data_IF_183082615799
#
_entry.id   IF_183082615799
#
_cell.length_a   1.000
_cell.length_b   1.000
_cell.length_c   1.000
_cell.angle_alpha   90.00
_cell.angle_beta   90.00
_cell.angle_gamma   90.00
#
_symmetry.space_group_name_H-M   'P 1'
#
loop_
_entity.id
_entity.type
_entity.pdbx_description
1 polymer ?
#
# COMPACT_ATOMS: atom_id res chain seq x y z
N UNK A 1 0.09 -1.82 10.33
CA UNK A 1 -0.72 -0.84 10.16
C UNK A 1 -1.13 -0.51 8.48
N UNK A 2 -2.26 -0.39 7.93
CA UNK A 2 -2.60 -0.60 6.42
C UNK A 2 -3.38 0.93 6.13
N UNK A 3 -2.73 1.31 5.25
CA UNK A 3 -3.26 2.48 4.40
C UNK A 3 -3.89 2.14 2.99
N UNK A 4 -5.00 2.48 3.35
CA UNK A 4 -6.14 2.38 2.00
C UNK A 4 -7.00 3.77 1.48
N UNK A 5 -7.32 3.74 0.15
CA UNK A 5 -8.25 4.81 -1.08
C UNK A 5 -9.51 3.92 -1.21
N UNK A 6 -10.38 4.63 -1.73
CA UNK A 6 -11.98 4.47 -1.69
C UNK A 6 -11.86 3.69 -2.98
N UNK A 7 -12.73 2.24 -2.35
CA UNK A 7 -12.76 1.39 -3.74
C UNK A 7 -12.05 0.31 -4.27
N UNK A 8 -12.54 -0.75 -4.52
CA UNK A 8 -11.94 -1.86 -5.43
C UNK A 8 -10.95 -2.79 -4.35
N UNK A 9 -9.93 -2.64 -4.80
CA UNK A 9 -8.93 -3.56 -3.78
C UNK A 9 -8.80 -3.58 -2.91
N UNK A 10 -8.67 -1.89 -2.37
CA UNK A 10 -8.25 -1.55 -0.92
C UNK A 10 -9.57 -1.43 -0.31
N UNK A 11 -10.64 -1.37 -0.45
CA UNK A 11 -11.37 -1.65 0.43
C UNK A 11 -11.93 -2.89 0.54
N UNK A 12 -11.41 -4.21 0.00
CA UNK A 12 -11.48 -5.31 0.17
C UNK A 12 -10.34 -6.01 1.52
N UNK A 13 -9.36 -5.28 1.13
CA UNK A 13 -8.10 -5.58 1.96
C UNK A 13 -7.94 -4.42 3.79
N UNK A 14 -9.14 -3.32 3.24
CA UNK A 14 -9.79 -2.80 4.64
C UNK A 14 -10.87 -3.76 5.30
N UNK A 15 -11.41 -4.47 4.38
CA UNK A 15 -12.32 -5.65 5.10
C UNK A 15 -11.95 -6.80 5.82
N UNK A 16 -10.60 -7.30 5.05
CA UNK A 16 -10.37 -8.16 5.42
C UNK A 16 -9.20 -7.99 6.85
N UNK A 17 -8.50 -7.18 6.73
CA UNK A 17 -7.63 -6.49 7.81
C UNK A 17 -8.59 -6.49 9.04
N UNK A 18 -9.81 -5.57 8.70
CA UNK A 18 -10.99 -5.74 10.20
C UNK A 18 -11.54 -6.64 10.41
N UNK A 19 -11.39 -7.82 9.65
CA UNK A 19 -12.29 -8.93 10.06
C UNK A 19 -11.25 -9.55 11.11
N UNK A 20 -10.51 -9.80 10.46
CA UNK A 20 -9.02 -10.52 11.41
C UNK A 20 -8.80 -9.49 12.51
N UNK A 21 -9.42 -8.40 12.71
CA UNK A 21 -9.03 -7.56 13.97
C UNK A 21 -8.05 -6.49 14.17
N UNK A 22 -7.68 -6.09 12.58
CA UNK A 22 -6.33 -5.44 12.59
C UNK A 22 -6.73 -3.91 12.68
N UNK A 23 -5.90 -3.37 12.78
CA UNK A 23 -6.31 -1.37 12.54
C UNK A 23 -5.79 -1.05 11.08
N UNK A 24 -7.12 -0.35 10.47
CA UNK A 24 -7.25 -0.25 9.50
C UNK A 24 -7.23 1.58 9.41
N UNK A 25 -6.47 2.35 8.51
CA UNK A 25 -6.42 3.58 8.53
C UNK A 25 -6.08 4.00 7.61
N UNK A 26 -7.79 4.70 6.95
CA UNK A 26 -7.46 5.35 5.54
C UNK A 26 -7.06 6.78 5.54
N UNK A 27 -6.47 6.95 4.52
CA UNK A 27 -5.96 8.52 4.21
C UNK A 27 -6.33 8.89 3.28
N UNK A 28 -7.45 9.62 3.18
CA UNK A 28 -8.90 10.29 2.39
C UNK A 28 -8.26 11.12 0.58
N UNK A 29 -8.46 11.15 -0.15
CA UNK A 29 -8.28 11.93 -1.38
C UNK A 29 -8.74 13.63 -1.03
N UNK A 30 -9.69 13.69 -0.49
CA UNK A 30 -10.71 14.80 0.10
C UNK A 30 -10.13 15.14 1.22
N UNK A 31 -10.92 16.05 1.21
CA UNK A 31 -11.41 16.83 2.41
C UNK A 31 -12.45 16.20 3.68
N UNK A 32 -13.13 15.37 3.05
CA UNK A 32 -14.35 15.20 3.62
C UNK A 32 -14.32 13.33 3.92
N UNK A 33 -15.00 12.62 4.61
CA UNK A 33 -15.06 11.21 5.05
C UNK A 33 -16.18 10.58 4.04
N UNK A 34 -16.52 11.57 2.94
CA UNK A 34 -17.71 10.70 1.89
C UNK A 34 -17.48 9.95 1.02
N UNK A 35 -17.96 8.57 0.74
CA UNK A 35 -16.94 7.62 0.13
C UNK A 35 -16.23 7.03 0.88
N UNK A 36 -15.56 6.94 2.12
CA UNK A 36 -14.57 6.60 2.77
C UNK A 36 -15.29 5.22 3.24
N UNK A 37 -14.45 4.27 3.74
CA UNK A 37 -14.90 2.30 3.31
C UNK A 37 -15.48 2.34 4.72
N UNK A 38 -16.72 1.75 4.75
CA UNK A 38 -16.72 1.42 5.90
C UNK A 38 -16.18 0.74 6.89
N UNK A 39 -14.79 -0.77 6.50
CA UNK A 39 -13.99 -1.01 7.26
C UNK A 39 -12.68 -0.11 8.05
N UNK A 40 -12.87 1.28 7.41
CA UNK A 40 -11.77 1.60 8.69
C UNK A 40 -12.04 2.15 9.86
N UNK A 41 -10.87 2.17 11.01
CA UNK A 41 -11.00 2.53 12.08
C UNK A 41 -10.78 3.93 12.38
N UNK A 42 -9.83 4.54 11.46
CA UNK A 42 -9.55 5.80 11.91
C UNK A 42 -9.56 6.53 9.85
N UNK A 43 -10.22 7.54 9.97
CA UNK A 43 -10.71 8.21 8.60
C UNK A 43 -9.91 9.33 8.98
N UNK A 44 -8.76 9.83 7.90
CA UNK A 44 -7.86 10.40 7.51
C UNK A 44 -8.13 12.13 6.47
N UNK A 45 -9.41 12.67 6.54
CA UNK A 45 -9.21 13.83 5.29
C UNK A 45 -8.31 14.09 5.04
N UNK A 46 -7.67 14.44 4.25
CA UNK A 46 -6.29 15.16 3.83
C UNK A 46 -6.43 16.34 3.16
N UNK A 47 -7.59 16.31 1.69
CA UNK A 47 -7.81 17.24 0.69
C UNK A 47 -6.03 17.50 -0.49
N UNK A 48 -5.20 16.47 -0.14
CA UNK A 48 -3.89 16.37 -0.71
C UNK A 48 -3.92 15.75 -2.26
N UNK A 49 -5.36 15.37 -2.28
CA UNK A 49 -5.31 14.74 -3.60
C UNK A 49 -4.34 13.59 -3.75
N UNK A 50 -3.30 13.25 -5.06
CA UNK A 50 -2.05 12.45 -4.84
C UNK A 50 -0.54 12.42 -3.74
N UNK A 51 -0.87 14.13 -3.74
CA UNK A 51 0.29 13.71 -2.22
C UNK A 51 0.47 12.87 -1.44
N UNK A 52 -0.75 12.85 -1.29
CA UNK A 52 -1.30 12.09 -0.01
C UNK A 52 -0.20 10.38 0.09
N UNK A 53 -0.17 10.17 -1.25
CA UNK A 53 0.35 8.89 -1.28
C UNK A 53 2.08 8.75 -1.06
N UNK A 54 2.54 9.99 -1.07
CA UNK A 54 4.09 10.13 -0.47
C UNK A 54 3.60 9.51 1.05
N UNK A 55 2.35 10.52 1.80
CA UNK A 55 2.51 10.65 3.36
C UNK A 55 2.06 8.60 3.49
N UNK A 56 1.50 7.97 2.67
CA UNK A 56 0.90 6.51 2.75
C UNK A 56 2.56 5.94 2.89
N UNK A 57 3.05 5.70 1.69
CA UNK A 57 4.87 5.66 1.62
C UNK A 57 5.30 5.50 2.75
N UNK A 58 5.50 6.77 3.35
CA UNK A 58 6.25 7.37 4.55
C UNK A 58 6.23 6.93 5.41
N UNK A 59 4.81 6.54 6.20
CA UNK A 59 4.30 6.08 7.35
C UNK A 59 4.31 4.77 7.25
N UNK A 60 4.36 3.95 5.72
CA UNK A 60 4.75 2.67 5.94
C UNK A 60 6.10 2.10 5.79
N UNK A 61 6.60 0.83 6.84
CA UNK A 61 7.66 -0.08 6.96
C UNK A 61 7.79 -0.81 5.61
N UNK A 62 6.88 -1.30 5.08
CA UNK A 62 6.59 -2.00 3.94
C UNK A 62 5.49 -1.63 3.19
N UNK A 63 5.94 -1.63 1.71
CA UNK A 63 4.27 -1.76 1.11
C UNK A 63 3.87 -2.85 -0.09
N UNK A 64 2.93 -3.39 0.15
CA UNK A 64 2.50 -4.60 -0.57
C UNK A 64 1.82 -3.96 -1.88
N UNK A 65 2.12 -3.84 -2.98
CA UNK A 65 1.48 -3.64 -4.24
C UNK A 65 0.62 -4.36 -4.70
N UNK A 66 -0.71 -4.95 -5.20
CA UNK A 66 -1.77 -5.56 -6.00
C UNK A 66 -2.34 -4.40 -6.79
N UNK A 67 -2.28 -5.59 -7.81
CA UNK A 67 -2.96 -5.27 -9.13
C UNK A 67 -2.22 -4.16 -10.10
N UNK A 68 -2.82 -3.32 -10.84
CA UNK A 68 -2.14 -2.10 -11.27
C UNK A 68 -2.68 -0.79 -12.05
N UNK A 69 -2.71 -0.11 -11.73
CA UNK A 69 -3.05 1.13 -12.77
C UNK A 69 -2.08 2.58 -12.24
N UNK A 70 -2.09 3.87 -12.66
CA UNK A 70 -1.19 4.56 -12.80
C UNK A 70 -0.93 4.97 -11.33
N UNK A 71 -1.64 5.20 -10.48
CA UNK A 71 -1.72 5.49 -9.09
C UNK A 71 -0.59 4.51 -8.15
N UNK A 72 -0.83 2.66 -8.47
CA UNK A 72 -0.22 1.88 -7.50
C UNK A 72 1.61 2.05 -8.53
N UNK A 73 1.52 2.47 -9.51
CA UNK A 73 2.69 2.76 -10.42
C UNK A 73 3.54 4.08 -9.66
N UNK A 74 2.79 4.90 -9.33
CA UNK A 74 3.24 6.58 -8.47
C UNK A 74 3.34 5.94 -7.44
N UNK A 75 2.77 5.61 -6.18
CA UNK A 75 3.52 4.78 -5.04
C UNK A 75 4.44 3.87 -4.83
N UNK A 76 4.45 3.09 -6.00
CA UNK A 76 5.93 2.16 -5.89
C UNK A 76 7.31 3.08 -6.53
N UNK A 77 6.90 4.31 -7.04
CA UNK A 77 7.86 4.90 -7.39
C UNK A 77 8.41 5.75 -6.24
N UNK A 78 7.73 6.33 -5.42
CA UNK A 78 7.77 6.63 -4.20
C UNK A 78 8.19 6.02 -3.16
N UNK A 79 8.07 4.55 -3.17
CA UNK A 79 8.42 3.54 -2.08
C UNK A 79 10.47 2.91 -2.43
N UNK A 80 10.50 3.52 -4.22
CA UNK A 80 11.81 2.80 -3.87
C UNK A 80 12.69 4.03 -3.96
N UNK A 81 11.95 5.61 -4.00
CA UNK A 81 12.94 6.60 -4.11
C UNK A 81 13.29 7.09 -1.94
N UNK A 82 12.02 6.68 -1.60
CA UNK A 82 12.10 6.23 0.04
C UNK A 82 12.50 5.24 0.82
N UNK A 83 13.75 4.10 0.02
CA UNK A 83 14.50 2.93 0.43
C UNK A 83 12.98 1.89 1.72
N UNK A 84 11.62 2.56 0.87
CA UNK A 84 10.81 1.42 1.66
C UNK A 84 10.36 -0.01 1.22
N UNK A 85 10.58 -0.99 1.32
CA UNK A 85 10.69 -1.89 0.43
C UNK A 85 9.56 -2.23 -0.06
N UNK A 86 9.44 -3.00 -0.59
CA UNK A 86 8.13 -2.99 -1.87
C UNK A 86 7.88 -4.43 -1.65
N UNK A 87 6.75 -5.49 -1.59
CA UNK A 87 6.12 -6.72 -1.98
C UNK A 87 5.24 -6.51 -3.13
N UNK A 88 5.77 -6.79 -4.39
CA UNK A 88 4.67 -7.09 -5.59
C UNK A 88 3.60 -7.95 -6.05
N UNK A 89 2.81 -8.22 -5.84
CA UNK A 89 1.93 -9.25 -5.92
C UNK A 89 0.91 -8.68 -7.13
N UNK A 90 1.18 -9.86 -8.42
CA UNK A 90 -0.05 -9.39 -9.33
C UNK A 90 0.20 -7.99 -10.02
N UNK A 91 1.23 -7.31 -9.55
CA UNK A 91 1.62 -5.57 -9.76
C UNK A 91 2.68 -5.52 -11.16
N UNK A 92 2.95 -4.51 -11.34
CA UNK A 92 3.97 -3.64 -12.42
C UNK A 92 5.27 -4.59 -11.95
N UNK A 93 6.07 -5.09 -13.10
CA UNK A 93 7.37 -5.55 -13.24
C UNK A 93 8.30 -3.77 -13.65
N UNK A 94 9.22 -3.54 -12.44
CA UNK A 94 9.59 -2.60 -12.43
C UNK A 94 11.60 -2.35 -13.07
N UNK A 95 11.35 -3.84 -13.69
CA UNK A 95 13.19 -3.99 -14.08
C UNK A 95 13.91 -4.35 -12.68
N UNK A 96 15.07 -4.46 -12.64
CA UNK A 96 16.41 -4.45 -12.02
C UNK A 96 16.72 -3.47 -11.85
N UNK A 97 17.62 -3.51 -10.89
CA UNK A 97 18.87 -2.49 -10.76
C UNK A 97 20.69 -2.43 -11.39
N UNK A 98 20.64 -1.56 -11.46
CA UNK A 98 22.25 -1.48 -12.53
C UNK A 98 22.87 -3.18 -12.08
N UNK A 99 22.49 -3.92 -10.93
CA UNK A 99 23.17 -5.04 -10.22
C UNK A 99 21.95 -6.11 -10.86
N UNK A 100 21.49 -5.96 -11.12
CA UNK A 100 20.89 -7.58 -12.40
C UNK A 100 19.84 -7.75 -11.00
N UNK A 101 19.45 -7.08 -9.39
CA UNK A 101 18.27 -7.03 -8.77
C UNK A 101 17.08 -6.77 -8.56
N UNK A 102 16.10 -7.69 -8.72
CA UNK A 102 14.79 -6.95 -8.96
C UNK A 102 14.50 -5.95 -7.74
N UNK A 103 14.02 -4.38 -8.28
CA UNK A 103 13.78 -3.69 -7.13
C UNK A 103 12.37 -4.08 -6.94
N UNK A 104 11.87 -4.60 -6.84
CA UNK A 104 10.32 -5.22 -5.80
C UNK A 104 11.07 -6.94 -5.75
N UNK A 105 10.09 -7.24 -4.48
CA UNK A 105 10.43 -8.44 -4.02
C UNK A 105 9.00 -9.22 -4.80
N UNK A 106 9.40 -9.84 -5.48
CA UNK A 106 7.55 -10.61 -6.15
C UNK A 106 7.10 -11.18 -4.80
N UNK A 107 6.09 -11.67 -5.14
CA UNK A 107 5.35 -12.43 -4.11
C UNK A 107 4.08 -13.22 -5.34
N UNK A 108 4.21 -14.63 -5.46
CA UNK A 108 2.92 -15.28 -6.01
C UNK A 108 1.83 -15.88 -5.84
N UNK A 109 1.46 -15.11 -4.51
CA UNK A 109 -0.09 -15.39 -3.51
C UNK A 109 0.15 -14.50 -2.42
N UNK A 110 -1.51 -14.28 -2.03
CA UNK A 110 -1.43 -13.29 -0.84
C UNK A 110 -0.40 -13.27 0.60
N UNK A 111 -0.45 -15.14 0.97
CA UNK A 111 0.47 -15.11 2.25
C UNK A 111 1.53 -15.16 1.88
N UNK A 112 2.56 -15.56 0.97
CA UNK A 112 4.16 -15.38 0.40
C UNK A 112 3.84 -13.54 0.83
N UNK A 113 3.14 -13.24 0.32
CA UNK A 113 3.53 -11.46 0.19
C UNK A 113 3.48 -10.90 1.60
N UNK A 114 2.68 -11.37 2.24
CA UNK A 114 2.46 -11.14 3.91
C UNK A 114 3.34 -11.54 4.83
N UNK A 115 4.09 -12.68 4.62
CA UNK A 115 5.05 -13.23 4.91
C UNK A 115 6.24 -12.73 4.67
N UNK A 116 6.62 -12.57 3.40
CA UNK A 116 7.85 -11.22 2.63
C UNK A 116 7.70 -10.02 3.49
N UNK A 117 7.03 -9.35 3.65
CA UNK A 117 6.70 -7.75 4.12
C UNK A 117 6.36 -8.19 5.63
N UNK A 118 6.51 -9.12 6.81
CA UNK A 118 6.57 -8.93 8.12
C UNK A 118 8.24 -9.42 8.19
N UNK A 119 8.75 -10.03 7.23
CA UNK A 119 10.44 -10.41 7.39
C UNK A 119 10.99 -9.07 7.29
N UNK A 120 10.16 -7.92 6.84
CA UNK A 120 11.17 -6.64 6.36
C UNK A 120 10.55 -5.65 7.12
N UNK A 121 9.38 -5.55 7.96
CA UNK A 121 8.65 -4.40 8.77
C UNK A 121 9.90 -4.73 9.89
N UNK A 122 9.79 -3.61 10.61
CA UNK A 122 10.90 -2.79 11.28
C UNK A 122 10.00 -2.82 12.48
N UNK A 123 10.26 -2.87 14.19
CA UNK A 123 10.05 -3.09 15.14
C UNK A 123 9.88 -1.23 15.19
#
# INVERSE_FOLDING_TARGET
MLFVTIGGVMDAVAKGAKEAGGIVVGVLLGDTRIGASKYLDVSLPTGMGEARNVLIVKAADVVIAIGGEYGTLSEIAHALKMSTPVIGLKTWDIGKDKFGVSRIIKADDPISAVEKAYKLAKE
#
